data_IF_311862506182
#
_entry.id   IF_311862506182
#
_cell.length_a   1.000
_cell.length_b   1.000
_cell.length_c   1.000
_cell.angle_alpha   90.00
_cell.angle_beta   90.00
_cell.angle_gamma   90.00
#
_symmetry.space_group_name_H-M   'P 1'
#
loop_
_entity.id
_entity.type
_entity.pdbx_description
1 polymer ?
#
# COMPACT_ATOMS: atom_id res chain seq x y z
N UNK A 1 4.83 -19.50 -11.26
CA UNK A 1 3.48 -18.95 -12.20
C UNK A 1 2.23 -18.80 -10.93
N UNK A 2 1.89 -18.09 -10.50
CA UNK A 2 1.19 -17.74 -9.52
C UNK A 2 -0.47 -18.07 -10.36
N UNK A 3 -1.21 -18.56 -9.87
CA UNK A 3 -2.67 -18.85 -10.65
C UNK A 3 -3.94 -18.46 -9.95
N UNK A 4 -4.55 -17.71 -9.95
CA UNK A 4 -5.71 -16.96 -9.09
C UNK A 4 -6.72 -17.33 -9.99
N UNK A 5 -8.33 -17.39 -9.24
CA UNK A 5 -9.43 -17.10 -9.92
C UNK A 5 -9.61 -15.81 -9.59
N UNK A 6 -10.12 -15.08 -10.50
CA UNK A 6 -10.52 -13.27 -10.31
C UNK A 6 -12.18 -13.33 -10.89
N UNK A 7 -12.82 -13.10 -10.20
CA UNK A 7 -14.37 -12.79 -10.27
C UNK A 7 -14.39 -12.29 -11.78
N UNK A 8 -15.35 -12.97 -12.51
CA UNK A 8 -15.54 -12.32 -14.39
C UNK A 8 -15.61 -10.54 -14.07
N UNK A 9 -16.37 -9.69 -13.23
CA UNK A 9 -16.10 -8.28 -13.54
C UNK A 9 -14.76 -7.90 -13.86
N UNK A 10 -13.92 -8.59 -12.80
CA UNK A 10 -12.55 -7.87 -12.82
C UNK A 10 -11.36 -8.25 -13.70
N UNK A 11 -11.92 -9.83 -14.50
CA UNK A 11 -11.18 -9.80 -15.78
C UNK A 11 -11.51 -9.53 -16.95
N UNK A 12 -12.54 -8.82 -17.01
CA UNK A 12 -13.35 -7.63 -17.57
C UNK A 12 -12.91 -6.46 -17.93
N UNK A 13 -12.93 -5.56 -16.52
CA UNK A 13 -12.17 -4.30 -16.15
C UNK A 13 -10.46 -4.50 -16.73
N UNK A 14 -9.70 -5.63 -16.30
CA UNK A 14 -8.00 -6.10 -16.74
C UNK A 14 -8.55 -6.03 -18.38
N UNK A 15 -9.25 -6.78 -18.74
CA UNK A 15 -9.03 -6.98 -20.40
C UNK A 15 -9.39 -5.38 -21.15
N UNK A 16 -10.26 -4.74 -20.59
CA UNK A 16 -10.82 -3.55 -21.12
C UNK A 16 -9.07 -2.48 -20.52
N UNK A 17 -9.08 -2.19 -20.04
CA UNK A 17 -7.51 -1.73 -19.56
C UNK A 17 -6.38 -1.90 -20.25
N UNK A 18 -5.88 -3.69 -20.38
CA UNK A 18 -4.92 -4.16 -21.22
C UNK A 18 -5.01 -3.55 -22.82
N UNK A 19 -6.32 -3.36 -23.75
CA UNK A 19 -6.64 -3.26 -24.82
C UNK A 19 -6.61 -2.08 -25.18
N UNK A 20 -7.06 -0.67 -24.03
CA UNK A 20 -6.80 0.41 -24.53
C UNK A 20 -5.34 1.36 -24.13
N UNK A 21 -4.16 0.29 -23.61
CA UNK A 21 -3.12 0.71 -23.08
C UNK A 21 -1.83 0.40 -23.61
N UNK A 22 -2.21 -1.00 -24.29
CA UNK A 22 -1.38 -1.93 -25.00
C UNK A 22 -0.66 -3.03 -24.12
N UNK A 23 -0.50 -3.04 -22.94
CA UNK A 23 -0.08 -3.59 -21.76
C UNK A 23 -1.13 -5.05 -21.71
N UNK A 24 -0.48 -6.16 -20.96
CA UNK A 24 -1.13 -7.32 -20.84
C UNK A 24 -2.02 -7.17 -19.34
N UNK A 25 -2.89 -8.12 -19.22
CA UNK A 25 -4.11 -8.59 -18.08
C UNK A 25 -2.96 -8.78 -16.67
N UNK A 26 -1.42 -9.39 -17.16
CA UNK A 26 -1.34 -10.10 -16.12
C UNK A 26 0.08 -8.69 -15.80
N UNK A 27 0.11 -7.71 -16.44
CA UNK A 27 1.15 -6.58 -15.72
C UNK A 27 0.39 -5.56 -15.03
N UNK A 28 -1.05 -5.36 -15.40
CA UNK A 28 -2.11 -4.81 -14.58
C UNK A 28 -2.53 -5.42 -12.86
N UNK A 29 -2.54 -6.41 -12.87
CA UNK A 29 -2.50 -7.44 -12.04
C UNK A 29 -1.65 -8.02 -11.27
N UNK A 30 -0.12 -7.63 -11.96
CA UNK A 30 0.99 -7.39 -10.91
C UNK A 30 1.08 -6.38 -10.19
N UNK A 31 0.70 -5.18 -10.94
CA UNK A 31 0.96 -4.09 -10.07
C UNK A 31 -0.06 -3.59 -9.15
N UNK A 32 -1.58 -3.97 -8.90
CA UNK A 32 -2.18 -3.96 -8.02
C UNK A 32 -1.86 -4.66 -6.71
N UNK A 33 -1.07 -5.94 -7.02
CA UNK A 33 -1.00 -6.72 -5.77
C UNK A 33 0.37 -6.23 -5.38
N UNK A 34 1.55 -5.05 -6.14
CA UNK A 34 2.56 -5.28 -5.59
C UNK A 34 2.11 -3.60 -4.61
N UNK A 35 1.38 -2.81 -5.70
CA UNK A 35 0.97 -1.91 -4.60
C UNK A 35 0.02 -1.96 -3.09
N UNK A 36 -0.83 -3.22 -3.56
CA UNK A 36 -1.51 -3.73 -2.04
C UNK A 36 -0.51 -4.56 -0.99
N UNK A 37 0.19 -4.73 -1.71
CA UNK A 37 1.52 -5.40 -0.51
C UNK A 37 2.24 -3.85 -0.18
N UNK A 38 2.78 -2.75 -0.77
CA UNK A 38 3.22 -1.97 0.04
C UNK A 38 2.45 -1.43 0.85
N UNK A 39 0.85 -1.14 0.56
CA UNK A 39 0.32 -0.60 1.73
C UNK A 39 -0.25 -1.74 3.01
N UNK A 40 0.24 -2.84 2.85
CA UNK A 40 -0.17 -3.59 3.70
C UNK A 40 1.55 -3.73 4.78
N UNK A 41 2.22 -3.98 4.25
CA UNK A 41 3.22 -3.50 4.95
C UNK A 41 3.93 -1.99 5.40
N UNK A 42 3.26 -1.03 4.60
CA UNK A 42 2.71 0.37 5.60
C UNK A 42 2.24 0.48 6.78
N UNK A 43 0.77 -0.34 6.82
CA UNK A 43 0.34 -0.52 7.99
C UNK A 43 0.76 -1.30 9.12
N UNK A 44 1.33 -2.22 8.92
CA UNK A 44 1.89 -3.15 9.47
C UNK A 44 3.32 -2.83 10.52
N UNK A 45 4.11 -1.98 9.70
CA UNK A 45 5.15 -1.07 10.21
C UNK A 45 4.17 0.31 11.33
N UNK A 46 3.20 0.59 10.90
CA UNK A 46 2.56 1.52 11.71
C UNK A 46 1.99 1.24 12.84
N UNK A 47 1.38 0.10 12.95
CA UNK A 47 0.88 -0.93 14.43
C UNK A 47 2.02 -1.29 15.22
N UNK A 48 3.27 -1.75 14.75
CA UNK A 48 4.52 -1.87 15.33
C UNK A 48 4.90 -0.76 16.23
N UNK A 49 5.02 0.49 15.27
CA UNK A 49 5.64 1.47 16.25
C UNK A 49 4.54 2.17 17.45
N UNK A 50 3.11 1.48 16.70
CA UNK A 50 1.94 2.43 17.77
C UNK A 50 2.28 1.56 19.18
N UNK A 51 2.45 0.50 18.99
CA UNK A 51 2.65 -0.50 20.48
C UNK A 51 3.91 -0.16 21.51
N UNK A 52 4.97 0.18 20.46
CA UNK A 52 6.23 0.59 20.90
C UNK A 52 5.62 1.85 21.89
N UNK A 53 5.04 2.96 21.18
CA UNK A 53 4.69 4.16 21.44
C UNK A 53 3.93 3.45 23.26
N UNK A 54 2.96 2.51 22.47
CA UNK A 54 2.17 2.39 24.43
C UNK A 54 2.66 1.56 25.21
N UNK A 55 4.05 1.22 24.80
CA UNK A 55 4.82 0.61 25.65
C UNK A 55 5.72 1.88 26.20
N UNK A 56 6.18 2.69 26.05
CA UNK A 56 6.61 3.80 26.14
C UNK A 56 8.36 3.68 25.61
N UNK A 57 8.37 3.14 24.57
CA UNK A 57 9.62 2.30 23.83
C UNK A 57 9.97 3.56 22.71
N UNK A 58 9.03 4.44 22.63
CA UNK A 58 9.53 5.56 21.58
C UNK A 58 9.29 7.07 21.87
N UNK A 59 9.94 7.63 21.22
CA UNK A 59 9.91 9.24 21.79
C UNK A 59 8.91 9.80 21.07
N UNK A 60 7.96 10.66 21.67
CA UNK A 60 6.86 11.13 21.10
C UNK A 60 7.03 12.91 21.31
N UNK A 61 6.93 13.43 20.30
CA UNK A 61 6.83 15.17 20.20
C UNK A 61 5.57 15.45 20.37
N UNK A 62 5.08 16.43 20.77
CA UNK A 62 3.68 17.62 20.65
C UNK A 62 3.23 18.21 19.23
N UNK A 63 2.21 18.33 18.57
CA UNK A 63 2.30 18.41 17.83
C UNK A 63 2.87 20.09 17.39
N UNK A 64 2.83 20.84 18.26
CA UNK A 64 4.06 21.88 18.11
C UNK A 64 5.06 21.88 17.86
N UNK A 65 5.49 21.02 18.61
CA UNK A 65 7.40 20.95 18.37
C UNK A 65 7.56 20.01 17.03
N UNK A 66 6.46 19.00 16.56
CA UNK A 66 6.84 18.93 15.36
C UNK A 66 6.63 19.83 14.05
N UNK A 67 5.89 20.62 14.25
CA UNK A 67 5.77 21.56 13.07
C UNK A 67 6.91 22.34 12.98
N UNK A 68 7.22 23.04 14.35
CA UNK A 68 8.57 23.88 14.51
C UNK A 68 9.91 23.02 13.81
N UNK A 69 9.76 21.91 14.01
CA UNK A 69 10.93 21.23 13.10
C UNK A 69 11.02 20.83 11.57
N UNK A 70 9.51 21.09 11.19
CA UNK A 70 9.32 21.12 9.81
C UNK A 70 9.87 22.23 9.04
N UNK A 71 9.77 23.74 9.36
CA UNK A 71 9.36 24.84 9.13
C UNK A 71 11.28 25.63 9.29
N UNK A 72 11.91 25.06 9.99
CA UNK A 72 13.09 25.55 10.40
C UNK A 72 14.54 24.46 8.80
#
# INVERSE_FOLDING_TARGET
MLSIQLPEEIEARLDRLARKTGRTKSDYACEAILEKIEDLEDVYLAEQVLDRIQKGEEEVVSAEEMWRELTD
#
